data_IF_267673542441
#
_entry.id   IF_267673542441
#
_cell.length_a   1.000
_cell.length_b   1.000
_cell.length_c   1.000
_cell.angle_alpha   90.00
_cell.angle_beta   90.00
_cell.angle_gamma   90.00
#
_symmetry.space_group_name_H-M   'P 1'
#
loop_
_entity.id
_entity.type
_entity.pdbx_description
1 polymer ?
#
# COMPACT_ATOMS: atom_id res chain seq x y z
N UNK A 1 -16.28 26.11 -8.84
CA UNK A 1 -14.71 25.68 -8.31
C UNK A 1 -13.99 26.82 -8.31
N UNK A 2 -13.51 26.79 -7.75
CA UNK A 2 -12.73 28.23 -7.35
C UNK A 2 -11.12 28.11 -7.19
N UNK A 3 -10.55 28.08 -8.81
CA UNK A 3 -9.18 27.76 -8.59
C UNK A 3 -8.42 28.88 -8.23
N UNK A 4 -7.48 28.90 -6.72
CA UNK A 4 -6.62 29.49 -5.81
C UNK A 4 -5.14 28.86 -5.99
N UNK A 5 -4.18 30.10 -5.76
CA UNK A 5 -2.98 29.69 -4.89
C UNK A 5 -2.60 29.43 -3.75
N UNK A 6 -2.23 27.87 -3.44
CA UNK A 6 -2.06 27.72 -2.23
C UNK A 6 -1.06 27.70 -1.30
N UNK A 7 -0.48 28.16 -0.28
CA UNK A 7 1.40 27.41 -0.20
C UNK A 7 1.10 26.24 0.31
N UNK A 8 2.40 25.20 -0.08
CA UNK A 8 2.26 23.69 0.13
C UNK A 8 2.46 23.56 1.86
N UNK A 9 3.32 24.87 2.40
CA UNK A 9 3.44 24.60 3.93
C UNK A 9 2.00 24.59 4.58
N UNK A 10 1.20 25.03 4.35
CA UNK A 10 0.11 25.11 4.72
C UNK A 10 -1.11 23.87 4.48
N UNK A 11 -0.71 22.79 3.70
CA UNK A 11 -1.50 22.26 3.26
C UNK A 11 -1.26 20.15 4.44
N UNK A 12 -2.03 20.47 4.76
CA UNK A 12 -1.99 18.79 5.76
C UNK A 12 -2.34 17.64 5.03
N UNK A 13 -1.54 16.78 4.21
CA UNK A 13 -1.54 15.34 4.29
C UNK A 13 -2.19 14.15 5.43
N UNK A 14 -2.88 14.71 5.46
CA UNK A 14 -3.75 13.24 6.89
C UNK A 14 -3.95 12.26 6.58
N UNK A 15 -3.17 11.23 6.66
CA UNK A 15 -3.13 9.52 5.92
C UNK A 15 -4.84 9.09 6.40
N UNK A 16 -5.39 9.45 7.03
CA UNK A 16 -7.10 9.07 7.54
C UNK A 16 -7.66 9.18 6.16
N UNK A 17 -7.03 10.44 5.33
CA UNK A 17 -7.72 10.61 3.68
C UNK A 17 -6.88 10.18 2.89
N UNK A 18 -5.88 9.42 2.65
CA UNK A 18 -5.20 8.98 2.10
C UNK A 18 -5.29 7.57 1.34
N UNK A 19 -5.73 7.45 0.23
CA UNK A 19 -6.01 6.21 -0.44
C UNK A 19 -4.66 5.61 -0.96
N UNK A 20 -3.30 5.85 -0.60
CA UNK A 20 -2.55 5.18 -1.02
C UNK A 20 -1.54 4.55 0.04
N UNK A 21 -1.36 2.61 -0.51
CA UNK A 21 -0.87 2.26 1.07
C UNK A 21 0.90 2.44 0.79
N UNK A 22 1.35 2.86 -0.32
CA UNK A 22 2.54 2.66 -0.24
C UNK A 22 3.31 4.19 -0.28
N UNK A 23 2.83 4.84 0.45
CA UNK A 23 3.10 6.63 0.43
C UNK A 23 3.21 7.18 -0.80
N UNK A 24 3.91 8.70 -0.84
CA UNK A 24 4.34 9.21 -2.19
C UNK A 24 5.39 8.43 -2.79
N UNK A 25 5.33 7.76 -4.26
CA UNK A 25 6.27 7.91 -4.99
C UNK A 25 7.32 8.62 -5.82
N UNK A 26 8.58 8.43 -5.33
CA UNK A 26 9.32 9.45 -5.53
C UNK A 26 10.14 9.18 -6.96
N UNK A 27 9.91 8.42 -7.90
CA UNK A 27 10.00 8.24 -8.88
C UNK A 27 9.21 9.02 -9.33
N UNK A 28 7.88 9.12 -9.65
CA UNK A 28 6.65 9.47 -9.81
C UNK A 28 7.00 11.20 -9.54
N UNK A 29 6.93 11.26 -8.75
CA UNK A 29 7.60 12.85 -7.98
C UNK A 29 8.07 13.09 -8.67
N UNK A 30 9.41 12.72 -8.95
CA UNK A 30 10.64 13.23 -10.12
C UNK A 30 9.91 13.46 -10.87
N UNK A 31 9.57 12.54 -11.76
CA UNK A 31 9.15 12.83 -13.25
C UNK A 31 8.06 14.43 -13.12
N UNK A 32 6.98 14.25 -12.28
CA UNK A 32 6.44 15.65 -12.13
C UNK A 32 7.44 16.86 -12.10
N UNK A 33 8.17 16.94 -10.89
CA UNK A 33 9.30 17.32 -10.94
C UNK A 33 9.53 18.12 -12.45
N UNK A 34 10.21 17.20 -13.17
CA UNK A 34 10.94 17.20 -14.35
C UNK A 34 10.11 18.06 -15.48
N UNK A 35 8.79 17.98 -15.45
CA UNK A 35 7.37 18.77 -16.16
C UNK A 35 7.38 19.90 -15.87
N UNK A 36 7.37 20.61 -14.65
CA UNK A 36 7.26 21.70 -13.86
C UNK A 36 8.47 22.18 -14.25
N UNK A 37 9.25 22.01 -14.01
CA UNK A 37 10.49 22.65 -14.95
C UNK A 37 10.68 22.65 -16.09
N UNK A 38 10.25 21.93 -17.24
CA UNK A 38 9.87 22.18 -18.80
C UNK A 38 8.70 23.06 -18.38
N UNK A 39 8.09 23.68 -17.90
CA UNK A 39 7.15 24.61 -17.55
C UNK A 39 5.50 24.12 -18.23
N UNK A 40 5.61 22.77 -18.32
CA UNK A 40 4.09 21.79 -18.61
C UNK A 40 3.06 22.76 -17.09
N UNK A 41 1.49 22.79 -17.79
CA UNK A 41 0.90 22.68 -17.25
C UNK A 41 0.34 21.36 -16.30
N UNK A 42 0.78 21.32 -14.63
CA UNK A 42 0.40 20.41 -13.86
C UNK A 42 -1.02 21.05 -13.94
N UNK A 43 -2.21 19.59 -13.27
CA UNK A 43 -3.42 19.79 -12.89
C UNK A 43 -3.52 20.54 -11.45
N UNK A 44 -4.30 20.96 -11.23
CA UNK A 44 -4.73 21.52 -9.65
C UNK A 44 -5.08 20.43 -8.94
N UNK A 45 -3.95 20.62 -7.80
CA UNK A 45 -4.72 20.34 -6.69
C UNK A 45 -5.90 19.90 -5.92
N UNK A 46 -6.03 19.24 -5.12
CA UNK A 46 -7.52 19.63 -4.62
C UNK A 46 -7.32 19.35 -2.67
N UNK A 47 -7.81 20.36 -2.51
CA UNK A 47 -7.90 20.64 -0.92
C UNK A 47 -9.21 21.01 0.07
N UNK A 48 -9.60 20.56 0.71
CA UNK A 48 -10.66 20.95 1.49
C UNK A 48 -10.55 22.50 2.32
N UNK A 49 -11.97 22.72 2.48
CA UNK A 49 -11.68 24.01 3.03
C UNK A 49 -10.94 23.66 4.55
N UNK A 50 -10.85 22.92 4.97
CA UNK A 50 -10.43 22.98 6.26
C UNK A 50 -8.47 22.91 6.36
N UNK A 51 -8.08 22.99 4.73
CA UNK A 51 -6.69 22.68 4.73
C UNK A 51 -6.16 20.98 4.22
N UNK A 52 -7.15 20.38 4.61
CA UNK A 52 -6.82 19.07 3.87
C UNK A 52 -6.52 18.19 2.69
N UNK A 53 -5.78 17.95 2.27
CA UNK A 53 -5.05 17.84 0.72
C UNK A 53 -5.80 16.41 0.62
N UNK A 54 -7.02 16.48 -0.50
CA UNK A 54 -7.90 15.64 -0.65
C UNK A 54 -7.21 14.66 -1.61
N UNK A 55 -6.81 15.64 -2.66
CA UNK A 55 -5.63 14.96 -4.26
C UNK A 55 -4.93 15.84 -4.35
N UNK A 56 -3.41 14.72 -4.84
CA UNK A 56 -2.38 15.52 -5.53
C UNK A 56 -1.25 15.50 -3.99
N UNK A 57 -1.34 14.63 -3.43
CA UNK A 57 0.17 14.61 -2.62
C UNK A 57 1.36 14.32 -3.47
N UNK A 58 1.56 13.58 -4.65
CA UNK A 58 2.46 13.72 -5.18
C UNK A 58 3.11 15.26 -5.90
N UNK A 59 1.93 16.21 -6.64
CA UNK A 59 2.01 16.95 -7.13
C UNK A 59 2.70 18.13 -5.98
N UNK A 60 1.95 18.36 -4.72
CA UNK A 60 2.28 18.92 -3.42
C UNK A 60 4.11 18.46 -3.37
N UNK A 61 4.73 17.36 -3.19
CA UNK A 61 5.92 16.64 -3.16
C UNK A 61 6.61 17.54 -4.13
N UNK A 62 6.04 17.42 -5.51
CA UNK A 62 7.38 17.31 -6.65
C UNK A 62 7.10 19.33 -6.30
N UNK A 63 6.05 20.20 -6.13
CA UNK A 63 6.14 21.38 -6.34
C UNK A 63 7.13 21.82 -5.00
N UNK A 64 7.32 21.10 -3.93
CA UNK A 64 8.00 21.29 -2.36
C UNK A 64 9.53 21.21 -3.13
N UNK A 65 9.61 20.31 -3.72
CA UNK A 65 11.25 19.90 -3.92
C UNK A 65 11.60 20.56 -4.94
N UNK A 66 10.71 21.32 -5.84
CA UNK A 66 11.06 22.53 -6.97
C UNK A 66 11.48 23.84 -6.49
N UNK A 67 10.19 24.23 -5.71
CA UNK A 67 9.97 26.02 -5.57
C UNK A 67 10.58 25.76 -3.81
N UNK A 68 10.75 24.51 -2.72
CA UNK A 68 10.44 25.13 -1.52
C UNK A 68 9.62 24.79 -0.81
N UNK A 69 9.52 24.67 0.71
CA UNK A 69 8.06 24.37 1.52
C UNK A 69 7.14 25.91 1.06
N UNK A 70 7.37 26.68 0.81
CA UNK A 70 6.39 27.80 0.73
C UNK A 70 5.79 27.76 -0.58
N UNK A 71 6.10 26.94 -1.43
CA UNK A 71 5.65 26.97 -2.95
C UNK A 71 4.27 26.96 -3.26
N UNK A 72 3.55 28.56 -4.03
CA UNK A 72 2.18 28.50 -4.65
C UNK A 72 1.73 27.11 -5.56
N UNK A 73 1.01 26.10 -5.45
CA UNK A 73 0.41 25.52 -6.00
C UNK A 73 -0.88 25.58 -6.17
N UNK A 74 -0.97 25.30 -7.47
CA UNK A 74 -2.58 25.45 -8.11
C UNK A 74 -3.39 24.60 -7.33
N UNK A 75 -5.08 24.80 -6.67
CA UNK A 75 -5.90 24.23 -5.80
C UNK A 75 -7.07 24.93 -6.15
N UNK A 76 -8.04 23.36 -6.40
CA UNK A 76 -9.33 23.81 -6.11
C UNK A 76 -9.90 23.36 -4.60
N UNK A 77 -10.41 24.85 -3.95
CA UNK A 77 -11.10 24.31 -2.87
C UNK A 77 -12.14 24.03 -2.99
N UNK A 78 -12.42 22.69 -1.85
CA UNK A 78 -14.07 22.31 -2.36
C UNK A 78 -14.20 22.10 -0.43
N UNK A 79 -15.39 22.21 -0.33
CA UNK A 79 -16.24 21.59 0.85
C UNK A 79 -16.53 21.03 0.77
N UNK A 80 -16.90 19.83 1.91
CA UNK A 80 -17.37 18.30 2.04
C UNK A 80 -18.28 18.67 3.31
N UNK A 81 -19.68 18.03 3.47
CA UNK A 81 -20.65 18.35 4.44
C UNK A 81 -20.14 17.21 5.87
N UNK A 82 -18.91 15.68 5.29
CA UNK A 82 -18.38 15.24 6.47
C UNK A 82 -17.46 14.90 5.91
N UNK A 83 -16.67 13.93 7.20
CA UNK A 83 -15.45 13.42 6.82
C UNK A 83 -15.33 12.08 5.77
N UNK A 84 -16.63 11.48 5.60
CA UNK A 84 -17.16 10.36 5.16
C UNK A 84 -17.46 10.80 3.35
N UNK A 85 -17.91 11.86 3.55
CA UNK A 85 -18.03 12.44 1.42
C UNK A 85 -16.47 12.49 1.32
N UNK A 86 -15.88 13.25 1.84
CA UNK A 86 -14.25 13.36 1.73
C UNK A 86 -13.62 12.18 1.26
N UNK A 87 -13.37 11.67 2.09
CA UNK A 87 -12.97 10.11 1.69
C UNK A 87 -13.23 9.35 0.59
N UNK A 88 -14.60 9.42 0.38
CA UNK A 88 -15.09 8.87 -0.75
C UNK A 88 -14.70 9.70 -1.82
N UNK A 89 -14.94 11.08 -1.86
CA UNK A 89 -14.41 11.88 -2.90
C UNK A 89 -12.44 11.53 -3.29
N UNK A 90 -12.18 11.71 -2.09
CA UNK A 90 -10.44 11.38 -2.17
C UNK A 90 -10.10 10.13 -2.75
N UNK A 91 -10.98 8.75 -2.65
CA UNK A 91 -11.14 8.08 -2.97
C UNK A 91 -10.82 7.92 -4.58
N UNK A 92 -12.51 8.14 -5.18
CA UNK A 92 -12.52 8.55 -6.63
C UNK A 92 -12.11 9.19 -7.55
N UNK A 93 -11.12 9.97 -7.09
CA UNK A 93 -10.58 10.81 -7.29
C UNK A 93 -8.95 10.26 -8.29
N UNK A 94 -8.98 9.82 -7.17
CA UNK A 94 -7.25 9.02 -7.22
C UNK A 94 -7.58 7.75 -7.89
N UNK A 95 -8.71 6.57 -8.01
CA UNK A 95 -8.96 6.11 -8.96
C UNK A 95 -8.95 6.13 -10.20
N UNK A 96 -9.24 7.57 -10.53
CA UNK A 96 -9.85 7.91 -11.85
C UNK A 96 -8.73 8.66 -12.32
N UNK A 97 -8.04 9.43 -11.78
CA UNK A 97 -6.80 10.29 -12.21
C UNK A 97 -5.59 10.57 -11.31
N UNK A 98 -4.34 10.31 -12.28
CA UNK A 98 -3.35 10.41 -12.02
C UNK A 98 -2.71 8.74 -11.79
N UNK A 99 -1.75 8.47 -10.99
CA UNK A 99 -1.31 7.32 -10.87
C UNK A 99 -1.93 5.99 -10.57
N UNK A 100 -2.38 4.99 -11.40
CA UNK A 100 -3.31 4.31 -10.92
C UNK A 100 -3.39 3.60 -9.80
N UNK A 101 -4.23 3.54 -8.61
CA UNK A 101 -4.28 2.50 -7.67
C UNK A 101 -4.18 0.92 -7.59
N UNK A 102 -3.06 0.60 -7.02
CA UNK A 102 -2.96 -0.72 -6.96
C UNK A 102 -3.71 -1.47 -6.24
N UNK A 103 -3.94 -3.12 -6.70
CA UNK A 103 -5.05 -3.98 -5.62
C UNK A 103 -4.67 -3.81 -4.13
N UNK A 104 -3.43 -3.21 -3.85
CA UNK A 104 -2.76 -2.93 -2.20
C UNK A 104 -3.72 -1.94 -2.08
N UNK A 105 -3.57 -0.86 -2.80
CA UNK A 105 -4.03 0.54 -2.57
C UNK A 105 -5.01 0.77 -2.33
N UNK A 106 -6.20 -0.34 -3.72
CA UNK A 106 -7.53 -0.59 -3.14
C UNK A 106 -8.00 -1.29 -1.81
N UNK A 107 -6.96 -2.29 -1.46
CA UNK A 107 -7.62 -2.38 -0.20
C UNK A 107 -7.33 -2.37 1.27
N UNK A 108 -6.45 -0.89 1.18
CA UNK A 108 -6.36 0.38 1.99
C UNK A 108 -7.72 1.25 1.84
N UNK A 109 -7.69 1.42 0.76
CA UNK A 109 -8.82 2.31 0.76
C UNK A 109 -9.91 2.09 1.03
N UNK A 110 -10.27 0.68 0.89
CA UNK A 110 -11.63 -0.05 1.42
C UNK A 110 -11.86 0.13 3.06
N UNK A 111 -10.11 -0.21 3.55
CA UNK A 111 -10.11 -0.26 5.09
C UNK A 111 -10.71 1.12 5.41
N UNK A 112 -9.99 2.31 5.00
CA UNK A 112 -10.12 3.64 5.35
C UNK A 112 -11.84 4.02 5.24
N UNK A 113 -12.27 3.40 3.97
CA UNK A 113 -13.84 3.82 4.10
C UNK A 113 -14.89 3.03 5.35
N UNK A 114 -14.03 1.93 5.14
CA UNK A 114 -14.79 0.95 6.55
C UNK A 114 -14.53 1.71 7.78
N UNK A 115 -13.87 2.33 8.23
CA UNK A 115 -13.52 3.50 9.43
C UNK A 115 -14.37 4.19 9.44
N UNK A 116 -15.08 4.93 8.37
CA UNK A 116 -16.22 5.94 7.75
C UNK A 116 -17.59 5.40 7.82
N UNK A 117 -17.50 3.83 8.46
CA UNK A 117 -18.72 3.36 7.88
C UNK A 117 -19.21 3.15 6.47
N UNK A 118 -18.76 3.49 5.77
CA UNK A 118 -18.46 3.17 3.97
C UNK A 118 -18.18 1.70 3.56
N UNK A 119 -18.91 0.34 3.78
CA UNK A 119 -18.40 -0.74 3.66
C UNK A 119 -19.23 -1.49 3.11
N UNK A 120 -20.79 -0.82 2.44
CA UNK A 120 -21.49 -1.35 0.96
C UNK A 120 -20.56 -1.82 -0.68
N UNK A 121 -20.64 -3.60 -0.55
CA UNK A 121 -19.52 -3.95 -1.69
C UNK A 121 -20.36 -3.13 -2.89
N UNK A 122 -21.67 -2.91 -3.72
CA UNK A 122 -21.85 -2.42 -4.85
C UNK A 122 -21.21 -1.06 -4.75
N UNK A 123 -21.32 -0.30 -3.73
CA UNK A 123 -20.86 1.56 -3.35
C UNK A 123 -19.43 1.21 -4.27
N UNK A 124 -18.54 0.14 -3.00
CA UNK A 124 -17.28 0.47 -3.63
C UNK A 124 -17.10 0.14 -4.38
N UNK A 125 -17.21 -1.00 -5.12
CA UNK A 125 -16.96 -1.37 -6.83
C UNK A 125 -17.52 -0.37 -7.68
N UNK A 126 -18.41 0.69 -7.47
CA UNK A 126 -18.49 1.70 -8.26
C UNK A 126 -17.93 3.07 -7.76
N UNK A 127 -16.92 3.30 -6.95
CA UNK A 127 -16.17 4.19 -6.39
C UNK A 127 -14.70 3.44 -7.16
N UNK A 128 -14.32 2.15 -7.15
CA UNK A 128 -13.60 1.81 -7.33
C UNK A 128 -13.13 1.48 -8.91
N UNK A 129 -14.03 1.65 -9.83
CA UNK A 129 -14.70 1.62 -10.87
C UNK A 129 -14.29 0.19 -11.36
N UNK A 130 -14.61 -0.63 -10.72
CA UNK A 130 -14.13 -2.40 -10.78
C UNK A 130 -15.57 -3.30 -10.26
N UNK A 131 -15.47 -4.34 -10.65
CA UNK A 131 -16.71 -5.34 -10.57
C UNK A 131 -17.23 -5.93 -9.41
N UNK A 132 -18.43 -6.05 -8.84
CA UNK A 132 -19.07 -6.14 -7.59
C UNK A 132 -18.07 -7.38 -6.95
N UNK A 133 -17.54 -8.81 -8.09
CA UNK A 133 -16.69 -9.44 -7.35
C UNK A 133 -15.15 -9.22 -7.40
N UNK A 134 -14.77 -8.61 -8.27
CA UNK A 134 -13.29 -7.73 -7.96
C UNK A 134 -13.49 -7.25 -6.76
N UNK A 135 -14.37 -6.71 -6.03
CA UNK A 135 -13.97 -6.11 -5.17
C UNK A 135 -14.34 -6.38 -3.47
N UNK A 136 -15.15 -7.71 -4.00
CA UNK A 136 -14.98 -8.45 -2.73
C UNK A 136 -14.17 -9.48 -2.67
N UNK A 137 -12.94 -9.42 -3.47
CA UNK A 137 -12.42 -10.46 -3.33
C UNK A 137 -11.15 -9.75 -2.91
N UNK A 138 -10.98 -8.33 -3.16
CA UNK A 138 -9.76 -7.22 -2.58
C UNK A 138 -10.28 -6.94 -1.32
N UNK A 139 -11.70 -7.07 -0.49
CA UNK A 139 -12.29 -6.52 0.97
C UNK A 139 -12.03 -7.57 1.63
N UNK A 140 -11.94 -9.15 1.44
CA UNK A 140 -12.01 -9.58 2.24
C UNK A 140 -10.62 -10.42 2.28
N UNK A 141 -9.69 -9.30 1.92
CA UNK A 141 -7.98 -10.05 2.30
C UNK A 141 -7.95 -9.33 3.69
N UNK A 142 -8.12 -9.79 4.26
CA UNK A 142 -7.62 -9.56 5.57
C UNK A 142 -7.57 -10.41 6.43
N UNK A 143 -6.47 -10.43 8.16
CA UNK A 143 -5.96 -11.10 8.55
C UNK A 143 -6.45 -10.16 10.26
N UNK A 144 -6.80 -11.28 11.14
CA UNK A 144 -6.12 -10.74 12.38
C UNK A 144 -4.96 -10.66 13.36
N UNK A 145 -4.36 -9.83 14.02
CA UNK A 145 -3.32 -9.85 14.69
C UNK A 145 -4.03 -10.56 15.95
N UNK A 146 -2.60 -11.29 16.75
CA UNK A 146 -2.75 -12.30 17.91
C UNK A 146 -1.79 -11.28 18.75
N UNK A 147 -2.53 -10.29 19.85
CA UNK A 147 -1.40 -9.45 20.56
C UNK A 147 -0.45 -10.42 21.25
N UNK A 148 0.75 -10.40 21.84
CA UNK A 148 1.31 -10.73 22.48
C UNK A 148 1.11 -10.59 23.82
N UNK A 149 0.81 -9.06 24.12
CA UNK A 149 0.98 -8.81 25.25
C UNK A 149 -0.56 -8.20 25.74
N UNK A 150 -1.69 -8.75 25.12
CA UNK A 150 -2.72 -8.48 25.74
C UNK A 150 -3.90 -7.32 25.40
N UNK A 151 -2.81 -6.69 24.14
CA UNK A 151 -3.35 -5.56 23.80
C UNK A 151 -4.89 -6.07 22.66
N UNK A 152 -5.34 -4.96 22.35
CA UNK A 152 -6.35 -5.47 20.94
C UNK A 152 -6.18 -5.82 19.88
N UNK A 153 -7.13 -7.21 19.44
CA UNK A 153 -6.54 -8.09 18.05
C UNK A 153 -6.97 -6.46 16.53
N UNK A 154 -5.58 -6.37 15.58
CA UNK A 154 -5.85 -5.31 14.62
C UNK A 154 -5.94 -6.12 13.60
N UNK A 155 -6.89 -5.81 12.53
CA UNK A 155 -7.50 -6.10 11.61
C UNK A 155 -6.57 -5.25 10.68
N UNK A 156 -5.74 -6.41 9.78
CA UNK A 156 -4.46 -5.86 8.73
C UNK A 156 -5.09 -6.41 7.60
N UNK A 157 -4.46 -5.02 6.62
CA UNK A 157 -4.89 -5.94 4.76
C UNK A 157 -3.94 -7.41 4.51
N UNK A 158 -4.11 -8.18 3.64
CA UNK A 158 -2.91 -9.44 3.43
C UNK A 158 -2.48 -8.89 2.66
N UNK A 159 -0.97 -9.38 2.05
CA UNK A 159 -0.28 -8.95 0.53
C UNK A 159 -0.44 -10.28 -0.21
N UNK A 160 -1.07 -10.20 -1.30
CA UNK A 160 -1.28 -10.66 -2.33
C UNK A 160 -0.50 -12.20 -2.03
N UNK A 161 1.33 -11.81 -1.85
CA UNK A 161 1.93 -12.81 -1.58
C UNK A 161 1.95 -13.92 -0.43
N UNK A 162 0.89 -13.59 0.54
CA UNK A 162 0.52 -14.22 1.91
C UNK A 162 -0.91 -14.40 1.70
N UNK A 163 -1.47 -14.55 0.77
CA UNK A 163 -2.78 -14.47 1.01
C UNK A 163 -3.67 -15.90 1.72
N UNK A 164 -2.59 -16.75 1.83
CA UNK A 164 -2.80 -17.75 2.21
C UNK A 164 -3.31 -18.01 4.34
N UNK A 165 -2.72 -16.76 4.43
CA UNK A 165 -3.40 -15.76 5.55
C UNK A 165 -4.33 -14.82 5.97
N UNK A 166 -5.07 -14.86 4.63
CA UNK A 166 -6.37 -13.83 4.70
C UNK A 166 -7.53 -15.29 5.40
N UNK A 167 -8.66 -14.25 6.25
CA UNK A 167 -9.55 -14.84 7.33
C UNK A 167 -8.85 -15.38 8.53
N UNK A 168 -6.99 -15.77 8.71
CA UNK A 168 -6.69 -15.96 9.91
C UNK A 168 -6.69 -15.17 11.21
N UNK A 169 -5.78 -16.01 12.09
CA UNK A 169 -5.65 -15.25 13.05
C UNK A 169 -3.70 -15.47 12.83
N UNK A 170 -2.77 -14.38 13.02
CA UNK A 170 -1.81 -14.18 12.92
C UNK A 170 -0.88 -13.38 14.32
N UNK A 171 0.42 -13.78 14.03
CA UNK A 171 1.27 -13.39 15.24
C UNK A 171 1.62 -11.14 14.97
N UNK A 172 1.79 -11.08 15.89
CA UNK A 172 2.72 -9.37 15.75
C UNK A 172 3.80 -9.59 14.60
N UNK A 173 4.81 -10.58 15.23
CA UNK A 173 6.11 -11.40 14.26
C UNK A 173 5.59 -11.57 12.61
N UNK A 174 4.23 -12.49 12.53
CA UNK A 174 3.93 -12.39 11.43
C UNK A 174 3.29 -11.31 9.90
N UNK A 175 2.79 -10.24 11.20
CA UNK A 175 2.21 -9.17 10.69
C UNK A 175 3.15 -8.09 10.15
N UNK A 176 4.24 -8.23 10.94
CA UNK A 176 5.81 -6.82 10.83
C UNK A 176 6.22 -7.70 9.47
N UNK A 177 6.57 -9.15 9.23
CA UNK A 177 6.86 -9.67 8.10
C UNK A 177 6.63 -9.19 6.47
N UNK A 178 5.13 -9.27 7.03
CA UNK A 178 4.25 -9.13 5.89
C UNK A 178 4.27 -7.52 5.32
N UNK A 179 4.13 -6.36 6.32
CA UNK A 179 4.27 -5.76 5.98
C UNK A 179 5.84 -5.08 5.33
N UNK A 180 6.62 -6.20 5.08
CA UNK A 180 8.39 -6.36 4.15
C UNK A 180 8.02 -6.49 2.85
N UNK A 181 7.20 -7.73 2.92
CA UNK A 181 6.74 -8.61 1.60
C UNK A 181 6.20 -7.81 0.46
N UNK A 182 7.21 -8.14 -0.67
CA UNK A 182 6.98 -7.60 -2.31
C UNK A 182 5.08 -7.79 -2.77
N UNK A 183 4.76 -7.65 -3.07
CA UNK A 183 3.48 -7.59 -3.68
C UNK A 183 3.45 -9.21 -4.78
N UNK A 184 4.65 -9.33 -5.07
CA UNK A 184 4.79 -10.43 -5.89
C UNK A 184 4.33 -11.77 -5.30
N UNK A 185 3.98 -13.33 -6.14
CA UNK A 185 3.62 -14.11 -5.39
C UNK A 185 5.42 -14.87 -4.79
N UNK A 186 5.60 -15.12 -3.37
CA UNK A 186 6.91 -15.69 -2.88
C UNK A 186 7.49 -16.56 -3.86
N UNK A 187 6.80 -17.49 -4.72
CA UNK A 187 7.47 -18.38 -5.80
C UNK A 187 7.79 -17.96 -6.82
N UNK A 188 7.89 -16.67 -7.62
CA UNK A 188 8.17 -15.82 -8.09
C UNK A 188 9.93 -15.00 -7.92
N UNK A 189 9.39 -14.29 -6.63
CA UNK A 189 11.11 -14.02 -5.99
C UNK A 189 11.49 -15.17 -5.75
N UNK A 190 11.32 -16.43 -5.11
CA UNK A 190 12.14 -17.51 -4.97
C UNK A 190 12.58 -18.04 -6.40
N UNK A 191 12.50 -17.87 -7.26
CA UNK A 191 12.53 -18.31 -8.81
C UNK A 191 13.52 -17.26 -9.18
N UNK A 192 13.47 -16.21 -9.05
CA UNK A 192 14.13 -14.89 -9.13
C UNK A 192 15.40 -15.25 -8.46
N UNK A 193 15.42 -15.18 -7.44
CA UNK A 193 16.92 -15.39 -6.54
C UNK A 193 17.61 -16.56 -7.09
N UNK A 194 16.91 -17.81 -7.44
CA UNK A 194 17.54 -19.11 -7.82
C UNK A 194 18.40 -18.49 -9.14
N UNK A 195 17.54 -18.10 -10.41
CA UNK A 195 17.90 -17.60 -11.32
C UNK A 195 19.13 -16.80 -11.07
N UNK A 196 18.58 -15.87 -10.01
CA UNK A 196 20.52 -14.82 -9.94
C UNK A 196 21.50 -15.56 -9.44
N UNK A 197 21.60 -16.78 -8.74
CA UNK A 197 22.49 -17.55 -8.40
C UNK A 197 23.39 -18.24 -9.42
N UNK A 198 22.17 -18.94 -9.72
CA UNK A 198 22.82 -20.24 -10.65
C UNK A 198 22.93 -18.86 -11.94
N UNK A 199 22.83 -18.28 -12.44
CA UNK A 199 23.63 -17.37 -13.06
C UNK A 199 24.57 -16.67 -13.17
N UNK A 200 25.24 -16.67 -12.07
CA UNK A 200 26.43 -15.88 -11.22
C UNK A 200 26.03 -14.12 -11.42
N UNK A 201 25.01 -13.94 -11.59
CA UNK A 201 24.08 -12.37 -11.14
C UNK A 201 24.47 -12.21 -9.78
N UNK A 202 24.86 -12.95 -8.87
CA UNK A 202 25.03 -12.24 -7.75
C UNK A 202 26.10 -11.44 -7.43
N UNK A 203 26.49 -10.33 -6.91
CA UNK A 203 27.72 -10.12 -6.80
C UNK A 203 28.71 -10.32 -5.30
N UNK A 204 29.08 -11.07 -5.46
CA UNK A 204 30.15 -11.62 -4.48
C UNK A 204 31.14 -10.79 -3.31
N UNK A 205 31.45 -9.73 -3.88
CA UNK A 205 32.08 -8.93 -3.10
C UNK A 205 31.00 -7.95 -2.03
N UNK A 206 29.84 -8.02 -2.40
CA UNK A 206 28.70 -7.63 -1.39
C UNK A 206 28.57 -8.27 0.01
N UNK A 207 29.08 -7.75 0.82
CA UNK A 207 29.28 -8.43 2.20
C UNK A 207 28.36 -8.77 2.65
N UNK A 208 27.39 -7.70 2.91
CA UNK A 208 25.83 -7.56 3.58
C UNK A 208 25.36 -8.72 2.33
N UNK A 209 25.02 -8.87 1.59
CA UNK A 209 23.94 -9.50 0.60
C UNK A 209 25.18 -10.99 0.53
N UNK A 210 25.83 -11.23 1.01
CA UNK A 210 26.37 -12.74 1.05
C UNK A 210 25.66 -13.03 2.70
N UNK A 211 25.94 -12.17 3.58
CA UNK A 211 25.41 -12.50 5.05
C UNK A 211 23.94 -13.00 5.14
N UNK A 212 22.79 -11.77 3.78
CA UNK A 212 21.65 -12.27 4.25
C UNK A 212 21.49 -14.08 3.42
N UNK A 213 22.08 -14.03 2.24
CA UNK A 213 21.65 -15.62 1.52
C UNK A 213 22.07 -16.88 2.70
N UNK A 214 22.96 -15.99 3.15
CA UNK A 214 23.79 -17.25 4.59
C UNK A 214 22.19 -17.96 6.02
N UNK A 215 22.05 -15.84 6.14
CA UNK A 215 20.40 -16.17 6.94
C UNK A 215 19.53 -16.95 6.26
N UNK A 216 19.73 -16.91 5.05
CA UNK A 216 18.17 -17.15 4.46
C UNK A 216 18.00 -19.00 4.39
N UNK A 217 19.60 -19.32 3.99
CA UNK A 217 19.82 -20.63 3.79
C UNK A 217 19.49 -21.12 5.23
N UNK A 218 19.74 -21.13 6.17
CA UNK A 218 19.71 -21.42 7.89
C UNK A 218 17.94 -21.53 8.14
N UNK A 219 17.37 -20.09 7.59
CA UNK A 219 15.53 -20.34 8.05
C UNK A 219 15.25 -21.20 7.09
N UNK A 220 15.32 -21.41 5.35
CA UNK A 220 15.02 -22.25 4.62
C UNK A 220 15.21 -24.02 5.44
N UNK A 221 16.51 -24.49 5.75
CA UNK A 221 16.95 -25.69 6.53
C UNK A 221 15.65 -25.37 7.49
N UNK A 222 15.68 -24.62 8.39
CA UNK A 222 14.80 -24.64 9.62
C UNK A 222 13.35 -24.67 9.07
N UNK A 223 12.71 -24.52 7.99
CA UNK A 223 11.48 -24.17 7.48
C UNK A 223 11.14 -25.68 6.66
N UNK A 224 11.72 -26.33 6.26
CA UNK A 224 11.81 -27.43 5.63
C UNK A 224 12.23 -28.91 6.14
N UNK A 225 12.90 -28.61 8.09
CA UNK A 225 12.29 -29.74 8.98
C UNK A 225 11.08 -29.85 9.84
N UNK A 226 10.71 -28.68 9.85
CA UNK A 226 9.52 -28.20 10.06
C UNK A 226 8.03 -29.29 9.05
N UNK A 227 8.20 -28.88 8.18
CA UNK A 227 7.23 -29.55 7.19
C UNK A 227 7.46 -31.31 6.99
N UNK A 228 8.41 -31.51 7.37
CA UNK A 228 8.70 -33.06 7.15
C UNK A 228 8.39 -33.50 8.68
N UNK A 229 8.37 -33.05 9.67
CA UNK A 229 7.71 -33.06 11.07
C UNK A 229 6.46 -33.34 10.84
N UNK A 230 5.42 -32.54 10.11
CA UNK A 230 4.08 -31.93 10.15
C UNK A 230 3.93 -33.21 9.65
N UNK A 231 4.00 -34.02 7.90
CA UNK A 231 3.74 -34.75 7.55
C UNK A 231 3.63 -36.42 8.43
N UNK A 232 5.07 -36.57 9.31
CA UNK A 232 4.91 -37.64 9.71
C UNK A 232 3.78 -37.92 11.32
N UNK A 233 3.47 -36.52 11.11
CA UNK A 233 2.24 -36.70 12.25
C UNK A 233 0.48 -37.38 11.58
N UNK A 234 0.40 -36.42 10.29
CA UNK A 234 -0.73 -36.85 9.93
C UNK A 234 -0.88 -38.76 9.35
N UNK A 235 0.41 -39.45 8.98
CA UNK A 235 0.22 -40.65 8.46
C UNK A 235 -0.61 -41.48 9.88
N UNK A 236 -2.28 -42.14 9.85
CA UNK A 236 -2.96 -42.41 10.78
C UNK A 236 -1.96 -43.93 10.68
N UNK A 237 -1.72 -44.11 11.80
CA UNK A 237 -1.31 -45.84 12.30
C UNK A 237 -2.96 -46.82 11.60
N UNK A 238 -2.55 -47.56 10.48
CA UNK A 238 -3.36 -48.54 10.15
C UNK A 238 -3.35 -49.45 10.86
N UNK A 239 -3.99 -49.41 11.45
CA UNK A 239 -4.58 -50.84 12.25
C UNK A 239 -5.47 -51.54 11.90
#
# INVERSE_FOLDING_TARGET
MTESKVRASSLIVDPRFYPRAGGIDRVHCYHLQLAIRAGEEIPPIIVSDTGILVDGAHRKAAYEAEFGPDAEIPAIVKHYPDEAAMIEDAVRINVRHGKPLCPQDLTHAAQLLRSYRVQDIPHLARLFGRTVEYTQRIVVREARTQPENGGEPQVIPVKYAVRHLAGEEISEQQADAQRMVIGSPLTFQAKQLRSALDNGLVPTTNKELIRELRLLYRSLGNFLSQIKTTRKRKEPVES
#
